data_IF_505238174710
#
_entry.id   IF_505238174710
#
_cell.length_a   1.000
_cell.length_b   1.000
_cell.length_c   1.000
_cell.angle_alpha   90.00
_cell.angle_beta   90.00
_cell.angle_gamma   90.00
#
_symmetry.space_group_name_H-M   'P 1'
#
loop_
_entity.id
_entity.type
_entity.pdbx_description
1 polymer ?
#
# COMPACT_ATOMS: atom_id res chain seq x y z
N UNK A 1 17.69 -4.45 -11.85
CA UNK A 1 16.57 -4.71 -11.54
C UNK A 1 15.89 -4.13 -10.37
N UNK A 2 15.42 -2.96 -10.61
CA UNK A 2 15.27 -2.05 -9.48
C UNK A 2 13.97 -1.58 -9.91
N UNK A 3 12.76 -2.46 -9.87
CA UNK A 3 11.42 -1.89 -9.68
C UNK A 3 11.23 -1.15 -8.04
N UNK A 4 11.70 0.23 -8.33
CA UNK A 4 11.21 1.20 -7.33
C UNK A 4 10.43 0.42 -6.03
N UNK A 5 10.80 -0.53 -5.29
CA UNK A 5 9.47 -0.83 -3.84
C UNK A 5 9.34 0.81 -3.05
N UNK A 6 8.46 1.59 -3.57
CA UNK A 6 8.16 1.99 -2.37
C UNK A 6 6.56 1.94 -1.61
N UNK A 7 6.68 2.15 0.19
CA UNK A 7 5.58 2.20 0.65
C UNK A 7 4.88 2.98 0.27
N UNK A 8 3.18 2.43 0.63
CA UNK A 8 2.11 3.24 0.44
C UNK A 8 2.17 5.16 1.04
N UNK A 9 2.61 4.88 2.17
CA UNK A 9 3.28 6.21 3.02
C UNK A 9 4.28 7.14 2.20
N UNK A 10 5.46 6.42 1.10
CA UNK A 10 6.62 7.34 0.60
C UNK A 10 5.60 7.96 -0.77
N UNK A 11 4.68 6.61 -1.14
CA UNK A 11 4.18 7.12 -2.37
C UNK A 11 3.03 8.28 -2.19
N UNK A 12 2.26 8.25 -0.85
CA UNK A 12 2.15 9.76 -0.82
C UNK A 12 2.50 10.76 -0.32
N UNK A 13 3.61 10.89 0.41
CA UNK A 13 5.07 11.82 0.52
C UNK A 13 5.67 12.51 -0.80
N UNK A 14 5.38 11.48 -1.34
CA UNK A 14 5.67 11.86 -3.70
C UNK A 14 4.65 12.56 -4.16
N UNK A 15 3.70 12.62 -3.72
CA UNK A 15 2.49 13.52 -4.17
C UNK A 15 1.47 12.21 -5.05
N UNK A 16 1.57 10.92 -4.85
CA UNK A 16 1.02 10.06 -5.60
C UNK A 16 -0.75 10.47 -5.35
N UNK A 17 -1.80 10.72 -6.72
CA UNK A 17 -2.84 10.76 -6.66
C UNK A 17 -3.84 9.49 -6.10
N UNK A 18 -2.61 8.50 -6.18
CA UNK A 18 -3.60 6.87 -6.06
C UNK A 18 -2.64 6.32 -6.23
N UNK A 19 -2.92 5.19 -4.70
CA UNK A 19 -2.33 4.19 -4.98
C UNK A 19 -2.75 2.76 -4.85
N UNK A 20 -1.93 1.97 -5.87
CA UNK A 20 -2.77 0.36 -6.48
C UNK A 20 -2.03 -0.63 -5.87
N UNK A 21 -2.48 -1.38 -4.72
CA UNK A 21 -2.27 -2.71 -3.81
C UNK A 21 -2.86 -3.91 -4.30
N UNK A 22 -2.03 -4.55 -4.87
CA UNK A 22 -2.43 -6.13 -5.72
C UNK A 22 -2.30 -7.05 -4.84
N UNK A 23 -1.68 -7.79 -4.78
CA UNK A 23 -1.31 -9.22 -4.11
C UNK A 23 -1.38 -9.02 -2.74
N UNK A 24 -0.73 -8.26 -2.00
CA UNK A 24 -0.23 -7.99 -0.65
C UNK A 24 -1.97 -7.79 0.12
N UNK A 25 -3.19 -7.27 -0.97
CA UNK A 25 -4.36 -7.75 -0.41
C UNK A 25 -5.35 -8.50 -1.09
N UNK A 26 -5.18 -8.91 -1.82
CA UNK A 26 -5.73 -9.86 -2.87
C UNK A 26 -5.19 -11.36 -2.46
N UNK A 27 -4.39 -11.71 -1.59
CA UNK A 27 -3.66 -12.96 -1.25
C UNK A 27 -3.71 -13.28 0.37
N UNK A 28 -4.26 -12.26 0.95
CA UNK A 28 -3.86 -12.17 2.46
C UNK A 28 -4.82 -12.57 3.16
N UNK A 29 -4.59 -13.35 4.00
CA UNK A 29 -5.73 -14.51 4.93
C UNK A 29 -7.41 -13.66 5.47
N UNK A 30 -6.72 -12.45 5.89
CA UNK A 30 -7.50 -11.31 6.26
C UNK A 30 -7.32 -9.60 5.39
N UNK A 31 -8.19 -9.83 4.23
CA UNK A 31 -7.55 -8.35 3.31
C UNK A 31 -8.35 -7.13 3.96
N UNK A 32 -9.01 -6.91 4.83
CA UNK A 32 -9.70 -6.13 5.36
C UNK A 32 -8.68 -5.47 6.56
N UNK A 33 -8.26 -6.62 7.04
CA UNK A 33 -6.60 -6.00 8.55
C UNK A 33 -5.85 -5.34 7.41
N UNK A 34 -5.46 -5.74 6.17
CA UNK A 34 -4.35 -5.40 5.52
C UNK A 34 -4.91 -3.96 4.56
N UNK A 35 -5.74 -3.67 4.38
CA UNK A 35 -6.33 -2.14 4.35
C UNK A 35 -6.27 -1.65 5.29
N UNK A 36 -6.85 -1.99 6.15
CA UNK A 36 -6.82 -1.32 7.62
C UNK A 36 -5.52 -0.36 7.92
N UNK A 37 -4.83 -1.62 8.00
CA UNK A 37 -3.19 -1.11 7.86
C UNK A 37 -2.40 -0.66 7.35
N UNK A 38 -2.73 -0.44 5.77
CA UNK A 38 -2.03 0.67 4.76
C UNK A 38 -2.68 1.80 5.05
N UNK A 39 -4.22 1.85 5.55
CA UNK A 39 -5.04 3.20 5.77
C UNK A 39 -4.18 4.17 6.72
N UNK A 40 -4.18 3.44 8.04
CA UNK A 40 -3.70 3.51 9.00
C UNK A 40 -1.60 3.77 9.08
N UNK A 41 -1.38 3.24 8.40
CA UNK A 41 -0.15 3.90 7.69
C UNK A 41 0.07 5.15 6.92
N UNK A 42 -1.03 5.15 6.00
CA UNK A 42 -0.88 6.78 5.18
C UNK A 42 -1.29 8.06 5.99
N UNK A 43 -1.93 7.36 7.57
CA UNK A 43 -2.93 8.99 7.90
C UNK A 43 -1.64 8.83 9.13
#
# INVERSE_FOLDING_TARGET
DQGRVMTPRDACAAGASGIVIGRPITQAHNPREVVENVIRDIL
#
